data_IF_188853833172
#
_entry.id   IF_188853833172
#
_cell.length_a   1.000
_cell.length_b   1.000
_cell.length_c   1.000
_cell.angle_alpha   90.00
_cell.angle_beta   90.00
_cell.angle_gamma   90.00
#
_symmetry.space_group_name_H-M   'P 1'
#
loop_
_entity.id
_entity.type
_entity.pdbx_description
1 polymer ?
#
# COMPACT_ATOMS: atom_id res chain seq x y z
N UNK A 1 8.56 11.82 11.38
CA UNK A 1 9.67 11.57 10.57
C UNK A 1 9.93 11.24 9.42
N UNK A 2 8.98 11.21 8.76
CA UNK A 2 8.89 10.74 6.98
C UNK A 2 9.30 12.09 6.00
N UNK A 3 9.82 11.59 5.12
CA UNK A 3 10.51 12.80 4.59
C UNK A 3 12.44 12.73 3.90
N UNK A 4 12.96 13.62 3.54
CA UNK A 4 13.81 13.83 2.95
C UNK A 4 14.77 14.15 4.41
N UNK A 5 16.06 13.61 5.01
CA UNK A 5 16.51 13.85 6.38
C UNK A 5 16.84 15.55 5.93
N UNK A 6 17.02 16.64 5.39
CA UNK A 6 16.76 18.07 5.81
C UNK A 6 15.98 18.54 5.51
N UNK A 7 14.76 18.23 4.85
CA UNK A 7 13.51 18.30 4.34
C UNK A 7 12.51 18.89 5.51
N UNK A 8 11.28 19.38 4.65
CA UNK A 8 10.04 19.86 5.64
C UNK A 8 9.56 18.34 5.85
N UNK A 9 9.01 18.23 7.31
CA UNK A 9 8.23 16.50 6.99
C UNK A 9 7.41 16.50 6.11
N UNK A 10 7.47 15.24 5.81
CA UNK A 10 6.56 15.08 4.15
C UNK A 10 5.46 13.81 3.98
N UNK A 11 3.91 14.10 4.13
CA UNK A 11 2.76 13.02 3.77
C UNK A 11 3.49 11.93 3.36
N UNK A 12 2.96 10.60 3.82
CA UNK A 12 2.59 9.26 3.09
C UNK A 12 2.04 10.01 1.92
N UNK A 13 2.30 9.19 0.58
CA UNK A 13 1.55 9.46 -1.08
C UNK A 13 0.37 9.31 -1.25
N UNK A 14 0.19 7.85 -0.21
CA UNK A 14 -1.55 7.59 -0.03
C UNK A 14 -1.93 7.96 1.17
N UNK A 15 -3.18 7.97 1.64
CA UNK A 15 -4.40 8.33 2.44
C UNK A 15 -3.86 7.01 3.89
N UNK A 16 -2.93 7.46 4.14
CA UNK A 16 -2.63 6.23 5.42
C UNK A 16 -3.70 5.55 6.44
N UNK A 17 -4.08 7.24 6.68
CA UNK A 17 -5.02 7.09 7.72
C UNK A 17 -6.59 6.63 7.49
N UNK A 18 -7.07 7.02 6.34
CA UNK A 18 -8.20 6.56 5.75
C UNK A 18 -8.27 5.02 5.21
N UNK A 19 -7.09 4.83 4.79
CA UNK A 19 -7.00 3.26 4.50
C UNK A 19 -6.94 1.89 5.55
N UNK A 20 -5.83 3.00 6.52
CA UNK A 20 -5.84 1.63 7.53
C UNK A 20 -7.46 1.64 8.69
N UNK A 21 -7.63 3.19 8.79
CA UNK A 21 -8.99 3.40 9.58
C UNK A 21 -10.01 2.09 8.85
N UNK A 22 -10.25 2.07 7.59
CA UNK A 22 -11.00 1.57 6.85
C UNK A 22 -10.35 -0.31 6.96
N UNK A 23 -9.48 -0.28 7.00
CA UNK A 23 -9.38 -1.71 7.22
C UNK A 23 -8.87 -2.66 8.88
N UNK A 24 -8.76 -1.35 9.86
CA UNK A 24 -9.19 -1.67 10.77
C UNK A 24 -10.69 -1.72 11.32
N UNK A 25 -11.42 -1.06 10.64
CA UNK A 25 -13.08 -1.04 10.95
C UNK A 25 -13.48 -2.46 10.70
N UNK A 26 -13.01 -3.19 9.14
CA UNK A 26 -13.16 -4.23 8.54
C UNK A 26 -12.78 -5.40 9.59
N UNK A 27 -11.58 -5.39 9.90
CA UNK A 27 -11.43 -6.75 10.93
C UNK A 27 -12.01 -6.38 12.17
N UNK A 28 -12.50 -5.41 12.81
CA UNK A 28 -13.52 -5.29 14.08
C UNK A 28 -14.72 -5.99 13.73
N UNK A 29 -15.68 -5.35 12.59
CA UNK A 29 -16.64 -6.12 11.99
C UNK A 29 -16.48 -7.70 11.84
N UNK A 30 -15.77 -7.76 11.59
CA UNK A 30 -15.22 -9.20 11.14
C UNK A 30 -15.01 -10.25 12.62
N UNK A 31 -14.47 -9.49 13.29
CA UNK A 31 -14.23 -10.36 14.24
C UNK A 31 -15.67 -10.30 15.64
N UNK A 32 -16.27 -9.25 15.73
CA UNK A 32 -17.38 -8.63 15.99
C UNK A 32 -18.86 -10.12 15.18
N UNK A 33 -18.71 -10.09 14.13
CA UNK A 33 -19.79 -11.37 13.75
C UNK A 33 -19.23 -12.87 14.21
N UNK A 34 -18.01 -13.06 14.28
CA UNK A 34 -17.63 -14.08 14.67
C UNK A 34 -17.73 -13.95 16.46
N UNK A 35 -17.48 -13.08 16.96
CA UNK A 35 -17.64 -12.90 18.74
C UNK A 35 -19.22 -13.35 18.52
N UNK A 36 -20.14 -12.45 17.96
CA UNK A 36 -21.46 -12.88 17.94
C UNK A 36 -22.01 -14.54 17.87
N UNK A 37 -21.75 -14.95 16.66
CA UNK A 37 -21.72 -16.19 16.25
C UNK A 37 -21.24 -17.59 17.78
N UNK A 38 -19.98 -17.09 18.06
CA UNK A 38 -19.66 -17.58 19.11
C UNK A 38 -19.95 -17.57 20.73
N UNK A 39 -20.52 -16.32 21.26
CA UNK A 39 -20.57 -15.84 22.64
C UNK A 39 -22.02 -14.94 22.13
N UNK A 40 -22.92 -14.83 21.56
CA UNK A 40 -23.81 -14.18 21.03
C UNK A 40 -23.15 -12.38 21.52
N UNK A 41 -24.84 -11.56 21.34
CA UNK A 41 -24.59 -10.39 21.27
C UNK A 41 -23.64 -8.99 20.29
N UNK A 42 -24.13 -8.26 20.23
CA UNK A 42 -23.52 -7.63 19.40
C UNK A 42 -22.71 -6.71 20.17
N UNK A 43 -21.57 -6.25 19.04
CA UNK A 43 -20.24 -5.18 19.90
C UNK A 43 -20.43 -4.03 18.93
N UNK A 44 -19.61 -2.97 19.77
CA UNK A 44 -19.43 -1.46 19.41
C UNK A 44 -18.24 -1.39 18.93
N UNK A 45 -18.15 -1.05 18.09
CA UNK A 45 -16.24 -0.82 17.52
C UNK A 45 -15.83 0.80 17.48
N UNK A 46 -15.25 1.12 18.00
CA UNK A 46 -14.82 2.44 18.10
C UNK A 46 -13.52 2.23 17.36
N UNK A 47 -13.23 3.05 16.37
CA UNK A 47 -11.80 3.43 15.45
C UNK A 47 -11.32 4.27 14.67
N UNK A 48 -10.16 4.58 15.74
CA UNK A 48 -9.98 5.91 15.51
C UNK A 48 -8.64 5.89 14.67
N UNK A 49 -8.53 6.89 13.62
CA UNK A 49 -7.68 7.04 12.44
C UNK A 49 -6.41 6.98 13.44
N UNK A 50 -6.42 8.37 14.63
CA UNK A 50 -4.70 7.96 15.03
C UNK A 50 -4.48 7.17 15.47
N UNK A 51 -4.88 6.39 16.72
CA UNK A 51 -4.74 5.26 16.95
C UNK A 51 -4.39 4.04 16.01
N UNK A 52 -5.05 3.94 14.53
CA UNK A 52 -4.44 2.93 13.71
C UNK A 52 -2.98 4.00 13.18
N UNK A 53 -2.86 5.06 13.09
CA UNK A 53 -1.16 5.29 12.85
C UNK A 53 -0.91 4.81 13.81
N UNK A 54 -1.37 4.86 14.75
CA UNK A 54 0.09 4.93 16.63
C UNK A 54 0.42 3.32 16.34
N UNK A 55 -0.66 2.32 15.76
CA UNK A 55 -0.20 1.43 15.81
C UNK A 55 0.47 0.55 15.13
N UNK A 56 0.68 1.86 13.77
CA UNK A 56 1.51 1.35 12.41
C UNK A 56 2.67 2.20 12.77
N UNK A 57 2.95 3.09 13.56
CA UNK A 57 4.51 3.35 13.80
C UNK A 57 5.88 2.27 14.33
N UNK A 58 4.97 0.76 14.10
CA UNK A 58 5.85 -0.11 14.40
C UNK A 58 7.34 -0.38 14.47
N UNK A 59 8.13 -1.00 14.40
CA UNK A 59 9.88 -1.05 15.18
C UNK A 59 9.99 0.61 15.47
N UNK A 60 9.81 1.60 14.39
CA UNK A 60 10.40 2.91 15.07
C UNK A 60 9.63 3.07 16.62
N UNK A 61 8.36 3.11 16.54
CA UNK A 61 7.68 3.26 17.85
C UNK A 61 7.73 2.38 19.21
N UNK A 62 8.20 1.02 18.65
CA UNK A 62 8.54 0.54 19.89
C UNK A 62 10.01 1.04 20.12
N UNK A 63 11.19 1.14 19.15
CA UNK A 63 12.76 1.43 19.43
C UNK A 63 12.49 2.94 20.24
N UNK A 64 11.62 3.26 19.90
CA UNK A 64 11.46 5.15 20.84
C UNK A 64 10.98 4.60 22.28
N UNK A 65 10.01 3.64 22.17
CA UNK A 65 9.49 3.76 23.64
C UNK A 65 10.40 2.82 24.61
N UNK A 66 11.23 2.09 24.08
CA UNK A 66 12.01 1.15 25.20
C UNK A 66 13.64 1.49 25.10
N UNK A 67 14.00 2.60 23.95
CA UNK A 67 15.83 3.07 23.91
C UNK A 67 15.57 4.69 23.98
N UNK A 68 14.55 5.17 24.17
CA UNK A 68 13.85 6.72 23.89
C UNK A 68 14.52 7.85 22.45
N UNK A 69 15.10 6.67 21.63
CA UNK A 69 15.66 6.92 20.49
C UNK A 69 14.79 7.58 19.49
N UNK A 70 14.71 8.76 19.28
CA UNK A 70 13.68 9.50 18.08
C UNK A 70 14.64 8.97 16.23
N UNK A 71 13.31 8.71 15.68
CA UNK A 71 13.22 8.30 14.28
C UNK A 71 13.43 9.59 13.68
N UNK A 72 14.56 9.72 12.63
CA UNK A 72 14.34 10.60 12.03
C UNK A 72 13.91 10.37 10.37
N UNK A 73 14.42 11.25 9.79
CA UNK A 73 14.07 11.05 8.18
C UNK A 73 15.36 11.01 7.68
N UNK A 74 14.72 10.18 6.83
CA UNK A 74 16.01 9.06 5.93
C UNK A 74 15.47 8.79 4.40
N UNK A 75 14.52 9.72 3.99
CA UNK A 75 14.19 9.76 2.79
C UNK A 75 13.55 8.62 2.43
N UNK A 76 13.88 7.36 1.24
CA UNK A 76 13.68 5.67 1.00
C UNK A 76 14.17 4.71 2.39
N UNK A 77 15.00 5.28 2.89
CA UNK A 77 16.15 4.37 3.25
C UNK A 77 15.48 3.75 4.70
N UNK A 78 15.99 2.62 5.00
CA UNK A 78 15.42 2.19 6.14
C UNK A 78 16.77 2.37 7.55
N UNK A 79 16.25 2.39 8.90
CA UNK A 79 16.79 3.07 9.63
C UNK A 79 17.76 2.27 10.26
N UNK A 80 17.57 0.75 10.34
CA UNK A 80 18.93 -0.46 11.32
C UNK A 80 19.08 -1.25 9.89
N UNK A 81 19.00 -0.92 8.62
CA UNK A 81 19.71 -1.84 7.60
C UNK A 81 19.89 -1.06 6.64
N UNK A 82 21.19 -1.73 6.01
CA UNK A 82 22.45 -0.85 4.88
C UNK A 82 22.75 -2.03 3.75
N UNK A 83 22.60 -1.87 2.27
CA UNK A 83 21.27 -1.23 2.42
C UNK A 83 20.05 -1.61 2.03
N UNK A 84 19.30 -0.84 2.39
CA UNK A 84 17.48 -0.79 2.13
C UNK A 84 17.18 0.57 2.12
N UNK A 85 17.38 0.42 0.34
CA UNK A 85 17.04 2.14 0.06
C UNK A 85 16.33 1.85 -1.64
N UNK A 86 15.95 3.46 -1.97
CA UNK A 86 16.39 3.54 -3.19
C UNK A 86 17.68 3.93 -3.87
N UNK A 87 18.19 3.51 -5.09
CA UNK A 87 19.24 4.07 -5.66
C UNK A 87 19.36 4.76 -6.79
N UNK A 88 19.80 5.17 -6.91
CA UNK A 88 19.76 6.03 -8.77
C UNK A 88 20.24 5.55 -9.49
N UNK A 89 19.50 5.15 -10.59
CA UNK A 89 19.99 4.51 -11.97
C UNK A 89 20.31 5.07 -13.16
N UNK A 90 21.44 5.20 -14.17
CA UNK A 90 21.17 5.94 -15.54
C UNK A 90 19.91 6.81 -15.82
N UNK A 91 18.86 5.86 -15.86
CA UNK A 91 17.22 6.15 -15.89
C UNK A 91 16.23 6.10 -15.02
N UNK A 92 16.27 6.01 -14.16
CA UNK A 92 15.32 5.57 -13.39
C UNK A 92 15.66 5.08 -11.70
N UNK A 93 14.91 4.41 -11.09
CA UNK A 93 15.69 4.06 -9.47
C UNK A 93 15.26 2.85 -8.62
N UNK A 94 16.02 1.96 -8.18
CA UNK A 94 16.12 0.67 -8.21
C UNK A 94 16.24 0.53 -6.38
N UNK A 95 14.97 -0.13 -5.68
CA UNK A 95 15.31 -0.42 -4.54
C UNK A 95 16.03 -1.86 -4.15
N UNK A 96 17.58 -1.53 -3.02
CA UNK A 96 18.17 -2.51 -3.75
C UNK A 96 18.01 -3.09 -2.02
N UNK A 97 17.87 -4.23 -1.41
CA UNK A 97 17.93 -4.55 -0.02
C UNK A 97 18.85 -6.18 0.48
N UNK A 98 19.62 -5.70 1.18
CA UNK A 98 20.70 -6.76 1.77
C UNK A 98 20.40 -6.68 3.17
N UNK A 99 19.46 -7.86 3.53
CA UNK A 99 18.80 -7.94 4.88
C UNK A 99 19.39 -8.54 5.63
N UNK A 100 19.77 -9.85 5.14
CA UNK A 100 20.99 -11.01 5.69
C UNK A 100 22.25 -10.68 4.58
N UNK A 101 23.68 -11.26 5.90
CA UNK A 101 25.10 -11.00 5.37
C UNK A 101 25.17 -11.98 3.93
N UNK A 102 23.82 -12.99 3.51
CA UNK A 102 23.89 -13.54 2.10
C UNK A 102 24.07 -12.37 0.92
N UNK A 103 23.22 -11.61 1.20
CA UNK A 103 22.56 -10.78 0.14
C UNK A 103 23.48 -10.03 -0.06
N UNK A 104 24.26 -9.57 1.12
CA UNK A 104 25.20 -8.34 0.80
C UNK A 104 27.06 -8.93 0.37
N UNK A 105 27.57 -10.29 0.61
CA UNK A 105 28.00 -11.17 0.23
C UNK A 105 27.52 -10.75 -1.39
N UNK A 106 26.85 -11.26 -1.87
CA UNK A 106 26.11 -11.55 -3.02
C UNK A 106 25.97 -10.19 -4.05
N UNK A 107 25.44 -9.22 -3.14
CA UNK A 107 25.72 -7.75 -3.82
C UNK A 107 27.42 -7.80 -4.40
N UNK A 108 27.92 -7.54 -3.30
CA UNK A 108 29.81 -7.52 -3.28
C UNK A 108 29.72 -8.43 -4.74
N UNK A 109 29.70 -9.08 -4.87
CA UNK A 109 30.18 -10.14 -5.62
C UNK A 109 29.44 -9.63 -7.13
N UNK A 110 28.31 -9.70 -6.76
CA UNK A 110 27.56 -8.89 -8.61
C UNK A 110 28.46 -7.53 -8.97
N UNK A 111 28.54 -7.11 -8.28
CA UNK A 111 28.62 -5.52 -8.51
C UNK A 111 30.56 -5.58 -9.02
N UNK A 112 31.01 -6.63 -8.54
CA UNK A 112 32.64 -6.67 -8.65
C UNK A 112 33.53 -5.94 -8.10
N UNK A 113 33.19 -6.48 -6.60
CA UNK A 113 33.52 -4.82 -5.77
C UNK A 113 33.31 -5.76 -4.02
N UNK A 114 34.10 -7.67 -4.23
CA UNK A 114 34.73 -8.10 -3.47
C UNK A 114 35.31 -7.59 -2.01
N UNK A 115 35.88 -6.33 -2.29
CA UNK A 115 36.74 -5.75 -1.49
C UNK A 115 35.78 -5.41 0.04
N UNK A 116 34.59 -4.77 -0.30
CA UNK A 116 34.00 -4.53 0.66
C UNK A 116 33.03 -5.51 1.08
N UNK A 117 33.34 -6.66 0.99
CA UNK A 117 32.54 -8.20 2.20
C UNK A 117 33.81 -8.18 3.46
N UNK A 118 35.38 -7.62 3.22
CA UNK A 118 36.26 -8.09 4.06
C UNK A 118 36.33 -6.72 4.65
N UNK A 119 35.72 -5.63 4.20
CA UNK A 119 36.41 -3.52 4.27
C UNK A 119 35.65 -3.76 6.18
N UNK A 120 36.08 -3.43 6.87
CA UNK A 120 36.13 -3.08 8.58
C UNK A 120 34.58 -2.44 8.67
N UNK A 121 34.43 -1.31 7.52
CA UNK A 121 33.21 -0.33 7.57
C UNK A 121 31.98 -1.39 6.68
N UNK A 122 32.04 -1.92 6.07
CA UNK A 122 30.98 -2.73 5.54
C UNK A 122 30.57 -4.62 5.87
N UNK A 123 32.08 -4.49 6.28
CA UNK A 123 31.94 -6.43 7.15
C UNK A 123 30.33 -7.25 7.82
N UNK A 124 29.90 -6.27 8.12
CA UNK A 124 28.66 -6.75 9.04
C UNK A 124 27.82 -5.45 9.26
N UNK A 125 26.10 -6.00 9.31
CA UNK A 125 24.83 -4.82 9.23
C UNK A 125 25.82 -3.57 10.01
N UNK A 126 25.79 -3.70 11.35
CA UNK A 126 26.24 -3.02 12.80
C UNK A 126 27.62 -1.57 12.13
N UNK A 127 28.71 -2.74 11.28
CA UNK A 127 29.19 -2.01 10.51
C UNK A 127 28.85 -0.91 9.30
N UNK A 128 27.86 -1.24 8.79
CA UNK A 128 27.26 -0.96 7.24
C UNK A 128 26.31 0.45 8.11
N UNK A 129 25.84 0.40 9.04
CA UNK A 129 24.72 1.02 9.76
C UNK A 129 25.60 2.04 9.91
N UNK A 130 27.01 2.08 10.66
CA UNK A 130 27.83 3.39 11.43
C UNK A 130 28.48 4.04 10.29
N UNK A 131 28.59 3.32 8.95
CA UNK A 131 29.72 4.09 7.83
C UNK A 131 28.83 3.85 6.83
N UNK A 132 27.07 4.26 6.84
CA UNK A 132 26.44 4.47 5.77
C UNK A 132 26.32 5.11 4.88
N UNK A 133 27.06 6.18 4.70
CA UNK A 133 27.53 7.23 4.12
C UNK A 133 28.54 6.49 2.39
N UNK A 134 29.48 6.13 3.29
CA UNK A 134 30.43 4.80 3.03
C UNK A 134 29.89 4.17 2.29
N UNK A 135 29.17 2.92 2.38
CA UNK A 135 28.32 1.54 2.07
C UNK A 135 27.34 1.97 0.79
N UNK A 136 27.02 3.36 1.10
CA UNK A 136 25.49 3.97 0.45
C UNK A 136 26.66 4.50 -0.94
N UNK A 137 27.84 5.05 -0.56
CA UNK A 137 28.32 6.01 -1.79
C UNK A 137 29.24 5.33 -2.80
N UNK A 138 29.79 4.39 -2.19
CA UNK A 138 30.43 3.06 -3.55
C UNK A 138 29.84 1.81 -3.49
N UNK A 139 28.24 1.88 -3.14
CA UNK A 139 26.92 1.28 -4.14
C UNK A 139 26.21 2.50 -5.46
N UNK A 140 26.53 3.65 -5.10
CA UNK A 140 25.90 4.60 -6.12
C UNK A 140 27.04 4.72 -7.00
N UNK A 141 28.05 5.21 -6.51
CA UNK A 141 29.24 5.05 -7.76
C UNK A 141 29.33 3.82 -8.80
N UNK A 142 29.02 2.80 -8.47
CA UNK A 142 28.34 1.71 -9.40
C UNK A 142 27.21 1.46 -10.28
N UNK A 143 26.28 1.56 -9.37
CA UNK A 143 24.55 1.84 -9.41
C UNK A 143 24.12 2.85 -10.89
N UNK A 144 24.60 4.24 -10.72
CA UNK A 144 24.24 5.62 -11.52
C UNK A 144 25.00 4.73 -13.18
N UNK A 145 25.92 4.18 -13.02
CA UNK A 145 26.62 4.05 -14.67
C UNK A 145 25.56 2.61 -15.18
N UNK A 146 24.86 2.02 -14.58
CA UNK A 146 23.98 1.15 -15.45
C UNK A 146 22.15 1.70 -15.32
N UNK A 147 21.85 1.16 -16.70
CA UNK A 147 20.42 1.30 -17.02
C UNK A 147 19.64 0.35 -15.58
N UNK A 148 18.49 1.33 -15.03
CA UNK A 148 16.72 0.17 -14.41
C UNK A 148 17.35 -1.31 -15.06
N UNK A 149 17.14 -1.54 -15.98
CA UNK A 149 17.10 -3.03 -16.52
C UNK A 149 18.25 -3.51 -16.46
N UNK A 150 19.24 -3.15 -16.79
CA UNK A 150 20.96 -3.86 -16.46
C UNK A 150 21.24 -3.91 -14.99
N UNK A 151 20.77 -3.16 -13.92
CA UNK A 151 20.62 -3.90 -12.68
C UNK A 151 19.64 -3.92 -12.13
N UNK A 152 18.84 -4.24 -12.30
CA UNK A 152 17.43 -5.18 -12.02
C UNK A 152 18.46 -6.49 -12.35
N UNK A 153 18.49 -6.67 -13.71
CA UNK A 153 18.90 -7.89 -14.18
C UNK A 153 20.16 -9.12 -13.59
N UNK A 154 20.98 -7.81 -13.12
CA UNK A 154 22.25 -8.38 -12.46
C UNK A 154 22.14 -8.57 -11.05
N UNK A 155 20.82 -7.89 -10.07
CA UNK A 155 20.64 -8.60 -8.66
C UNK A 155 19.97 -9.66 -8.71
N UNK A 156 18.81 -9.81 -10.05
CA UNK A 156 18.16 -10.78 -9.71
C UNK A 156 18.91 -11.91 -10.01
N UNK A 157 19.92 -12.42 -11.18
CA UNK A 157 21.10 -12.90 -11.16
C UNK A 157 21.93 -13.92 -10.21
N UNK A 158 21.73 -12.70 -9.45
CA UNK A 158 22.61 -12.84 -7.73
C UNK A 158 22.01 -13.04 -6.60
N UNK A 159 20.78 -13.05 -6.99
CA UNK A 159 19.57 -13.44 -5.64
C UNK A 159 19.39 -12.12 -4.94
N UNK A 160 19.28 -11.40 -5.55
CA UNK A 160 19.46 -9.77 -4.22
C UNK A 160 18.07 -9.60 -4.60
N UNK A 161 17.32 -9.12 -3.13
CA UNK A 161 16.01 -8.67 -3.45
C UNK A 161 16.05 -7.41 -3.75
N UNK A 162 15.34 -6.93 -5.07
CA UNK A 162 15.57 -5.86 -5.37
C UNK A 162 14.17 -5.45 -6.76
N UNK A 163 13.41 -4.12 -6.31
CA UNK A 163 12.45 -3.45 -7.31
C UNK A 163 12.71 -2.37 -8.13
N UNK A 164 12.29 -2.26 -9.60
CA UNK A 164 13.10 -0.98 -10.05
C UNK A 164 11.52 -0.13 -9.14
N UNK A 165 11.43 1.08 -8.99
CA UNK A 165 10.26 2.20 -8.54
C UNK A 165 9.71 2.63 -9.84
N UNK A 166 8.60 2.22 -9.80
CA UNK A 166 7.88 2.33 -11.33
C UNK A 166 6.98 3.31 -10.74
N UNK A 167 6.37 4.43 -11.75
CA UNK A 167 5.14 5.33 -11.83
C UNK A 167 3.85 3.97 -12.01
N UNK A 168 3.00 5.24 -11.78
CA UNK A 168 1.74 4.72 -12.13
C UNK A 168 1.32 3.76 -13.45
N UNK A 169 1.51 3.99 -14.29
CA UNK A 169 1.41 3.59 -15.89
C UNK A 169 2.52 2.42 -16.30
N UNK A 170 3.46 2.49 -15.53
CA UNK A 170 4.07 0.91 -15.08
C UNK A 170 3.68 0.27 -14.62
N UNK A 171 2.90 0.55 -13.17
CA UNK A 171 2.46 -0.60 -12.15
C UNK A 171 0.97 -1.04 -12.80
N UNK A 172 0.68 -0.36 -13.76
CA UNK A 172 -0.61 -0.23 -13.64
C UNK A 172 -0.60 -1.00 -15.72
N UNK A 173 0.33 -1.25 -16.20
CA UNK A 173 0.72 -2.22 -17.44
C UNK A 173 1.59 -3.40 -16.66
N UNK A 174 1.65 -3.31 -15.80
CA UNK A 174 2.78 -4.68 -15.12
C UNK A 174 2.47 -5.89 -15.03
N UNK A 175 2.60 -6.78 -16.06
CA UNK A 175 2.21 -8.06 -16.71
C UNK A 175 1.77 -8.73 -15.48
N UNK A 176 2.09 -8.73 -14.39
CA UNK A 176 1.84 -9.73 -12.95
C UNK A 176 0.91 -8.64 -12.63
N UNK A 177 0.18 -7.72 -12.52
CA UNK A 177 -0.59 -7.05 -11.90
C UNK A 177 -1.91 -7.18 -12.92
N UNK A 178 -1.90 -7.23 -14.49
CA UNK A 178 -2.84 -7.36 -15.01
C UNK A 178 -2.84 -9.01 -15.22
N UNK A 179 -2.16 -10.08 -15.53
CA UNK A 179 -2.69 -11.61 -14.43
C UNK A 179 -3.33 -11.99 -13.41
N UNK A 180 -2.98 -10.86 -12.69
CA UNK A 180 -3.71 -10.87 -11.22
C UNK A 180 -5.10 -10.27 -11.13
N UNK A 181 -5.45 -10.06 -12.38
CA UNK A 181 -6.70 -9.34 -12.55
C UNK A 181 -6.55 -7.85 -11.52
N UNK A 182 -5.91 -7.34 -11.34
CA UNK A 182 -5.74 -5.92 -10.92
C UNK A 182 -6.28 -4.60 -11.10
N UNK A 183 -6.41 -5.10 -12.56
CA UNK A 183 -7.28 -3.57 -13.67
C UNK A 183 -8.34 -4.32 -13.75
N UNK A 184 -9.76 -4.40 -13.99
CA UNK A 184 -10.87 -4.45 -14.26
C UNK A 184 -11.77 -3.69 -15.08
N UNK A 185 -12.64 -3.85 -15.58
CA UNK A 185 -13.38 -3.05 -16.50
C UNK A 185 -15.21 -2.79 -16.18
N UNK A 186 -16.00 -2.19 -16.02
CA UNK A 186 -17.28 -2.33 -15.80
C UNK A 186 -17.59 -1.22 -16.60
N UNK A 187 -18.83 -1.24 -16.96
CA UNK A 187 -19.65 -0.65 -17.91
C UNK A 187 -20.78 0.49 -16.27
N UNK A 188 -20.41 1.55 -16.53
CA UNK A 188 -21.47 2.78 -15.86
C UNK A 188 -22.39 3.14 -16.83
N UNK A 189 -23.50 2.94 -16.26
CA UNK A 189 -24.88 3.86 -17.24
C UNK A 189 -24.24 5.13 -17.70
N UNK A 190 -24.12 6.02 -17.43
CA UNK A 190 -23.58 7.86 -17.90
C UNK A 190 -21.81 7.85 -18.33
N UNK A 191 -21.26 7.12 -17.79
CA UNK A 191 -19.41 7.17 -18.14
C UNK A 191 -19.04 6.69 -18.81
N UNK A 192 -19.76 5.23 -19.26
CA UNK A 192 -19.40 3.75 -20.17
C UNK A 192 -18.83 2.94 -19.94
N UNK A 193 -17.68 2.64 -20.46
CA UNK A 193 -16.36 1.73 -20.08
C UNK A 193 -15.73 2.45 -19.40
N UNK A 194 -15.55 2.21 -17.30
CA UNK A 194 -14.68 2.68 -16.42
C UNK A 194 -13.77 1.21 -15.97
N UNK A 195 -12.48 1.34 -16.46
CA UNK A 195 -11.17 0.97 -15.54
C UNK A 195 -11.15 1.38 -13.95
N UNK A 196 -10.62 0.23 -13.23
CA UNK A 196 -11.01 0.77 -12.00
C UNK A 196 -9.82 -0.45 -11.00
N UNK A 197 -9.09 -0.51 -9.98
CA UNK A 197 -8.71 -1.48 -9.21
C UNK A 197 -9.57 -2.63 -8.17
N UNK A 198 -9.67 -3.78 -8.79
CA UNK A 198 -10.60 -4.38 -7.36
C UNK A 198 -9.76 -4.85 -6.41
N UNK A 199 -10.57 -5.92 -5.58
CA UNK A 199 -10.27 -5.98 -4.40
C UNK A 199 -9.01 -6.76 -4.45
N UNK A 200 -7.95 -6.61 -3.98
CA UNK A 200 -6.87 -7.73 -3.62
C UNK A 200 -7.02 -8.80 -2.95
N UNK A 201 -8.09 -9.34 -2.74
CA UNK A 201 -8.59 -10.69 -1.99
C UNK A 201 -8.61 -11.46 -3.11
N UNK A 202 -8.41 -12.82 -3.08
CA UNK A 202 -8.13 -13.91 -3.90
C UNK A 202 -8.95 -15.11 -3.30
N UNK A 203 -10.04 -14.74 -2.53
CA UNK A 203 -10.90 -16.06 -1.83
C UNK A 203 -11.56 -17.15 -3.13
N UNK A 204 -11.07 -18.67 -2.61
CA UNK A 204 -12.06 -19.47 -3.20
C UNK A 204 -12.90 -19.85 -3.24
N UNK A 205 -14.35 -19.94 -4.33
CA UNK A 205 -16.05 -19.44 -3.99
C UNK A 205 -16.11 -17.94 -3.99
N UNK A 206 -15.45 -17.23 -4.29
CA UNK A 206 -16.23 -15.60 -4.14
C UNK A 206 -15.32 -14.89 -5.32
N UNK A 207 -16.42 -14.27 -5.93
CA UNK A 207 -15.70 -13.73 -7.02
C UNK A 207 -16.37 -11.58 -6.79
N UNK A 208 -15.84 -11.44 -7.09
CA UNK A 208 -15.86 -9.55 -6.76
C UNK A 208 -17.40 -10.00 -7.49
N UNK A 209 -18.54 -9.35 -7.43
CA UNK A 209 -19.55 -8.47 -8.17
C UNK A 209 -19.58 -7.57 -9.63
N UNK A 210 -19.65 -8.14 -10.38
CA UNK A 210 -19.55 -7.01 -11.60
C UNK A 210 -20.67 -6.66 -11.77
N UNK A 211 -20.65 -5.26 -10.96
CA UNK A 211 -21.96 -3.93 -10.76
C UNK A 211 -21.17 -3.18 -10.99
N UNK A 212 -21.98 -1.36 -11.31
CA UNK A 212 -21.27 -0.24 -11.39
C UNK A 212 -20.98 0.26 -10.18
N UNK A 213 -20.62 1.34 -9.76
CA UNK A 213 -21.18 2.40 -8.32
C UNK A 213 -22.38 2.39 -8.52
N UNK A 214 -23.29 2.79 -7.38
CA UNK A 214 -24.84 2.98 -7.59
C UNK A 214 -24.88 4.35 -8.05
N UNK A 215 -25.44 5.03 -8.79
CA UNK A 215 -26.22 6.39 -8.48
C UNK A 215 -26.71 6.62 -7.70
N UNK A 216 -26.82 7.97 -7.18
CA UNK A 216 -27.22 8.80 -6.18
C UNK A 216 -29.05 8.29 -6.22
N UNK A 217 -29.19 7.18 -4.88
CA UNK A 217 -30.91 6.86 -4.93
C UNK A 217 -30.94 5.73 -5.19
N UNK A 218 -30.22 5.19 -6.14
CA UNK A 218 -30.89 4.11 -7.01
C UNK A 218 -31.24 2.72 -6.50
N UNK A 219 -30.72 2.44 -4.83
CA UNK A 219 -31.41 1.57 -4.37
C UNK A 219 -32.43 1.92 -3.47
N UNK A 220 -32.45 3.09 -3.31
CA UNK A 220 -33.58 3.95 -2.15
C UNK A 220 -35.26 2.86 -2.12
N UNK A 221 -35.39 2.92 -2.96
CA UNK A 221 -36.83 2.62 -3.04
C UNK A 221 -36.82 0.72 -2.87
N UNK A 222 -36.02 -0.33 -3.63
CA UNK A 222 -35.59 -1.43 -3.30
C UNK A 222 -35.30 -1.58 -1.64
N UNK A 223 -34.30 -0.92 -1.23
CA UNK A 223 -34.31 -0.61 -0.12
C UNK A 223 -35.57 -0.93 1.18
N UNK A 224 -35.96 0.82 0.82
CA UNK A 224 -37.54 0.80 1.85
C UNK A 224 -38.47 -0.46 1.65
N UNK A 225 -38.61 -0.66 0.12
CA UNK A 225 -40.06 -1.66 0.59
C UNK A 225 -39.73 -3.20 0.60
N UNK A 226 -38.06 -3.40 0.02
CA UNK A 226 -38.25 -5.39 0.81
C UNK A 226 -37.28 -5.52 1.92
N UNK A 227 -36.80 -4.29 2.62
CA UNK A 227 -36.09 -4.51 4.21
C UNK A 227 -37.33 -3.59 5.05
N UNK A 228 -38.14 -2.86 5.13
CA UNK A 228 -38.75 -1.73 5.86
C UNK A 228 -40.68 -2.71 5.49
N UNK A 229 -40.66 -2.62 3.96
CA UNK A 229 -42.18 -3.25 4.16
C UNK A 229 -43.36 -1.98 3.46
N UNK A 230 -42.12 -1.17 2.92
CA UNK A 230 -42.83 0.05 2.59
C UNK A 230 -43.86 -0.09 1.42
N UNK A 231 -45.03 1.07 1.33
CA UNK A 231 -46.04 0.65 -0.24
C UNK A 231 -45.38 1.73 -1.07
N UNK A 232 -45.48 2.01 -2.18
CA UNK A 232 -44.78 3.21 -3.20
C UNK A 232 -45.40 3.93 -2.43
N UNK A 233 -47.04 4.52 -2.23
CA UNK A 233 -47.53 5.50 -1.70
C UNK A 233 -46.51 6.09 -0.48
N UNK A 234 -46.21 5.56 0.30
CA UNK A 234 -45.64 5.71 1.56
C UNK A 234 -44.35 6.24 1.32
N UNK A 235 -43.75 5.75 0.02
CA UNK A 235 -42.06 5.95 -0.23
C UNK A 235 -42.54 7.34 -1.13
N UNK A 236 -43.44 7.31 -2.21
CA UNK A 236 -43.81 9.11 -2.74
C UNK A 236 -43.86 10.27 -1.47
N UNK A 237 -44.47 9.81 -0.38
CA UNK A 237 -44.63 10.70 0.64
C UNK A 237 -43.27 10.98 1.17
N UNK A 238 -42.28 10.48 1.53
CA UNK A 238 -41.30 10.27 2.11
C UNK A 238 -40.42 10.78 1.15
N UNK A 239 -40.34 10.95 0.01
CA UNK A 239 -39.43 11.46 -1.58
C UNK A 239 -40.23 13.08 -1.73
N UNK A 240 -41.26 13.14 -1.55
CA UNK A 240 -42.20 14.49 -1.16
C UNK A 240 -42.18 15.44 -0.30
N UNK A 241 -41.91 14.84 0.88
CA UNK A 241 -41.15 15.47 2.40
C UNK A 241 -39.80 15.74 1.93
N UNK A 242 -38.92 15.25 1.16
CA UNK A 242 -37.41 15.60 1.13
C UNK A 242 -36.72 14.37 2.26
N UNK A 243 -37.22 13.69 2.86
CA UNK A 243 -37.06 12.84 3.60
C UNK A 243 -35.66 11.54 3.09
N UNK A 244 -35.72 11.27 1.83
CA UNK A 244 -35.42 10.57 1.16
C UNK A 244 -35.02 11.09 -0.70
N UNK A 245 -33.71 10.75 -0.90
CA UNK A 245 -33.69 10.65 -2.62
C UNK A 245 -33.62 9.64 -3.11
N UNK A 246 -34.58 9.72 -4.29
CA UNK A 246 -34.82 8.42 -5.36
C UNK A 246 -34.20 9.28 -6.45
N UNK A 247 -33.61 8.26 -7.19
CA UNK A 247 -32.97 8.45 -8.41
C UNK A 247 -34.01 9.36 -9.46
N UNK A 248 -33.36 10.66 -10.08
CA UNK A 248 -34.38 11.59 -10.89
C UNK A 248 -34.42 10.22 -12.14
N UNK A 249 -35.94 10.45 -12.53
CA UNK A 249 -36.56 9.97 -13.54
C UNK A 249 -35.70 10.58 -14.66
N UNK A 250 -34.86 10.42 -15.40
CA UNK A 250 -34.00 10.85 -16.28
C UNK A 250 -35.29 10.72 -17.50
N UNK A 251 -36.13 11.92 -17.44
CA UNK A 251 -36.80 12.46 -18.64
C UNK A 251 -35.85 12.03 -20.58
N UNK A 252 -36.32 10.69 -20.42
CA UNK A 252 -35.94 10.37 -22.14
C UNK A 252 -35.93 11.70 -22.66
N UNK A 253 -35.30 12.86 -22.94
CA UNK A 253 -35.41 13.46 -24.20
C UNK A 253 -34.66 13.87 -25.27
#
# INVERSE_FOLDING_TARGET
YTGEPDGPPARVGTPLADLAGGIYACISVLGALLGRELHGGGRHADVSMLDSLVSLLAYDGLDHLNSGRLATRQGTAHSHMVPWQAFATRDGHVVVVARDEKFWRNLCEGIDRRDLIDDPRSRDNTARVANREFVVGELEAVFSTMTTAELTGLLDRFDIPSAPVNDMAGVLADDHVIERGMVRTYRHPTLGEVRYQPSPMKLSGWQQPDRHAPMLGEDTATVLSERLGLSADEIDVLAAEGAIGVPDTVSDG
#
